data_IF_944425967454
#
_entry.id   IF_944425967454
#
_cell.length_a   1.000
_cell.length_b   1.000
_cell.length_c   1.000
_cell.angle_alpha   90.00
_cell.angle_beta   90.00
_cell.angle_gamma   90.00
#
_symmetry.space_group_name_H-M   'P 1'
#
loop_
_entity.id
_entity.type
_entity.pdbx_description
1 polymer ?
#
# COMPACT_ATOMS: atom_id res chain seq x y z
N UNK A 1 -43.63 27.26 -22.99
CA UNK A 1 -43.24 28.09 -21.43
C UNK A 1 -42.12 27.29 -21.13
N UNK A 2 -41.00 28.60 -21.33
CA UNK A 2 -39.75 28.04 -21.13
C UNK A 2 -39.68 27.53 -19.52
N UNK A 3 -38.84 26.42 -18.98
CA UNK A 3 -38.59 26.61 -17.51
C UNK A 3 -37.43 27.17 -17.33
N UNK A 4 -37.35 27.61 -16.95
CA UNK A 4 -36.90 29.22 -15.88
C UNK A 4 -34.86 28.05 -15.79
N UNK A 5 -34.08 28.17 -16.51
CA UNK A 5 -32.89 27.33 -15.97
C UNK A 5 -32.34 28.20 -14.30
N UNK A 6 -32.76 27.02 -13.48
CA UNK A 6 -32.10 27.53 -12.45
C UNK A 6 -30.82 27.35 -12.02
N UNK A 7 -30.25 28.07 -11.48
CA UNK A 7 -28.84 28.08 -10.52
C UNK A 7 -28.88 26.35 -9.92
N UNK A 8 -28.02 25.36 -10.53
CA UNK A 8 -28.22 24.34 -9.83
C UNK A 8 -26.86 24.23 -8.84
N UNK A 9 -27.29 24.88 -7.35
CA UNK A 9 -26.49 24.73 -6.17
C UNK A 9 -26.51 23.56 -5.94
N UNK A 10 -25.24 22.56 -6.29
CA UNK A 10 -24.80 21.31 -5.20
C UNK A 10 -24.14 21.63 -4.17
N UNK A 11 -24.54 21.17 -2.98
CA UNK A 11 -23.91 20.73 -1.96
C UNK A 11 -22.23 20.21 -2.13
N UNK A 12 -21.37 21.06 -2.36
CA UNK A 12 -19.83 20.49 -2.04
C UNK A 12 -19.66 19.57 -0.84
N UNK A 13 -19.07 18.33 -0.53
CA UNK A 13 -19.12 16.95 0.09
C UNK A 13 -18.22 18.09 1.41
N UNK A 14 -18.79 18.48 2.24
CA UNK A 14 -18.43 18.57 3.57
C UNK A 14 -17.68 17.87 4.74
N UNK A 15 -16.43 18.03 4.05
CA UNK A 15 -15.67 17.00 4.73
C UNK A 15 -14.89 18.10 5.38
N UNK A 16 -13.78 17.58 6.66
CA UNK A 16 -12.84 18.43 7.74
C UNK A 16 -12.09 19.00 6.30
N UNK A 17 -12.14 20.51 6.21
CA UNK A 17 -10.90 21.02 5.32
C UNK A 17 -9.85 20.49 4.99
N UNK A 18 -9.91 20.22 3.65
CA UNK A 18 -8.75 19.78 2.57
C UNK A 18 -7.69 20.72 2.90
N UNK A 19 -7.31 20.77 4.13
CA UNK A 19 -5.97 21.09 4.51
C UNK A 19 -5.17 20.52 3.71
N UNK A 20 -4.80 21.28 2.53
CA UNK A 20 -3.98 20.72 1.24
C UNK A 20 -2.83 20.56 1.79
N UNK A 21 -1.81 19.99 2.60
CA UNK A 21 -0.80 19.13 2.42
C UNK A 21 -1.02 18.36 1.23
N UNK A 22 -0.46 18.68 -0.05
CA UNK A 22 -0.48 17.46 -0.91
C UNK A 22 0.99 16.42 -0.53
N UNK A 23 1.29 16.60 0.68
CA UNK A 23 2.18 15.38 0.82
C UNK A 23 1.63 14.52 1.12
N UNK A 24 0.72 14.24 1.84
CA UNK A 24 -0.16 13.34 2.18
C UNK A 24 -0.88 12.22 1.20
N UNK A 25 -0.94 12.70 0.27
CA UNK A 25 -1.62 11.93 -0.83
C UNK A 25 -1.02 11.04 -1.43
N UNK A 26 -1.90 9.55 -1.33
CA UNK A 26 -1.05 8.24 -1.46
C UNK A 26 -1.83 7.28 -2.36
N UNK A 27 -1.01 6.57 -3.02
CA UNK A 27 -1.33 5.10 -4.51
C UNK A 27 -1.25 4.09 -3.67
N UNK A 28 -2.53 3.40 -3.95
CA UNK A 28 -2.53 1.95 -3.68
C UNK A 28 -2.10 1.10 -5.08
N UNK A 29 -1.71 0.60 -5.50
CA UNK A 29 -1.65 -0.69 -6.68
C UNK A 29 -1.64 -1.91 -6.19
N UNK A 30 -2.74 -2.72 -6.50
CA UNK A 30 -2.94 -4.05 -5.66
C UNK A 30 -3.52 -5.18 -6.84
N UNK A 31 -3.04 -6.55 -6.76
CA UNK A 31 -3.47 -7.42 -7.69
C UNK A 31 -4.62 -8.06 -6.87
N UNK A 32 -5.65 -7.92 -7.37
CA UNK A 32 -6.97 -8.30 -6.71
C UNK A 32 -8.09 -8.60 -7.99
N UNK A 33 -9.03 -9.46 -7.87
CA UNK A 33 -9.82 -9.71 -8.24
C UNK A 33 -10.76 -8.42 -8.76
N UNK A 34 -11.48 -7.93 -9.38
CA UNK A 34 -12.49 -6.91 -10.20
C UNK A 34 -13.44 -6.88 -9.40
N UNK A 35 -14.18 -5.66 -7.95
CA UNK A 35 -15.42 -6.17 -7.70
C UNK A 35 -16.41 -5.29 -8.63
N UNK A 36 -17.52 -5.19 -8.53
CA UNK A 36 -18.59 -4.94 -9.39
C UNK A 36 -17.95 -3.72 -9.66
N UNK A 37 -17.74 -2.33 -8.83
CA UNK A 37 -17.81 -1.02 -9.27
C UNK A 37 -16.30 -0.58 -9.52
N UNK A 38 -15.62 -1.72 -9.88
CA UNK A 38 -14.08 -1.33 -10.38
C UNK A 38 -13.52 -2.25 -10.85
N UNK A 39 -13.47 -1.55 -12.26
CA UNK A 39 -12.85 -2.30 -13.35
C UNK A 39 -11.25 -2.41 -13.02
N UNK A 40 -10.50 -3.42 -13.97
CA UNK A 40 -9.21 -3.23 -13.43
C UNK A 40 -8.22 -2.30 -14.78
N UNK A 41 -7.16 -1.77 -14.08
CA UNK A 41 -6.70 -0.80 -15.17
C UNK A 41 -6.68 0.22 -14.38
N UNK A 42 -7.88 0.82 -13.72
CA UNK A 42 -8.67 2.02 -13.51
C UNK A 42 -8.40 2.99 -11.94
N UNK A 43 -7.53 3.96 -12.54
CA UNK A 43 -7.49 4.86 -10.99
C UNK A 43 -8.22 5.07 -10.68
N UNK A 44 -9.11 5.37 -9.21
CA UNK A 44 -9.79 5.61 -8.81
C UNK A 44 -9.91 6.16 -7.77
N UNK A 45 -10.34 7.50 -7.37
CA UNK A 45 -9.63 8.06 -5.99
C UNK A 45 -10.79 8.35 -4.67
N UNK A 46 -10.24 7.78 -3.73
CA UNK A 46 -10.78 7.22 -2.77
C UNK A 46 -10.60 8.74 -1.68
N UNK A 47 -11.88 8.87 -0.58
CA UNK A 47 -11.86 9.86 0.67
C UNK A 47 -12.34 9.70 1.86
N UNK A 48 -13.20 8.13 1.85
CA UNK A 48 -13.21 7.62 3.12
C UNK A 48 -13.57 5.99 2.55
N UNK A 49 -14.11 5.39 4.08
CA UNK A 49 -14.61 3.84 3.76
C UNK A 49 -16.05 3.95 3.35
N UNK A 50 -16.48 4.77 3.30
CA UNK A 50 -18.22 4.88 2.47
C UNK A 50 -18.01 4.80 1.15
N UNK A 51 -17.12 5.20 0.08
CA UNK A 51 -16.51 5.67 -0.89
C UNK A 51 -16.33 4.02 -1.99
N UNK A 52 -15.24 3.38 -0.56
CA UNK A 52 -14.64 1.83 -0.55
C UNK A 52 -15.96 0.66 -0.82
N UNK A 53 -17.38 1.17 -0.01
CA UNK A 53 -18.25 -0.08 0.38
C UNK A 53 -19.19 0.32 -1.06
N UNK A 54 -19.13 1.44 -1.47
CA UNK A 54 -20.19 1.75 -2.89
C UNK A 54 -19.29 1.33 -4.16
N UNK A 55 -18.22 1.01 -4.52
CA UNK A 55 -16.99 0.17 -5.19
C UNK A 55 -17.30 -1.09 -5.33
N UNK A 56 -17.88 -1.79 -4.00
CA UNK A 56 -18.25 -3.39 -3.74
C UNK A 56 -17.06 -3.83 -2.92
N UNK A 57 -16.10 -3.10 -2.44
CA UNK A 57 -14.79 -3.66 -1.69
C UNK A 57 -15.50 -3.66 -0.36
N UNK A 58 -15.76 -4.90 0.01
CA UNK A 58 -16.30 -4.87 1.36
C UNK A 58 -15.73 -6.55 2.31
N UNK A 59 -15.60 -6.54 3.63
CA UNK A 59 -14.45 -7.40 4.61
C UNK A 59 -15.33 -9.15 3.67
N UNK A 60 -16.49 -9.12 3.57
CA UNK A 60 -17.12 -10.28 2.39
C UNK A 60 -16.39 -10.51 1.12
N UNK A 61 -16.24 -9.80 0.70
CA UNK A 61 -15.38 -9.41 -0.76
C UNK A 61 -13.82 -10.25 -0.33
N UNK A 62 -13.13 -9.53 0.59
CA UNK A 62 -11.96 -10.22 0.52
C UNK A 62 -11.77 -11.68 1.12
N UNK A 63 -13.19 -12.30 1.99
CA UNK A 63 -12.92 -13.30 2.61
C UNK A 63 -13.41 -14.67 1.91
N UNK A 64 -14.66 -13.71 0.67
CA UNK A 64 -15.06 -14.59 -0.82
C UNK A 64 -13.87 -14.93 -1.67
N UNK A 65 -12.96 -14.40 -2.07
CA UNK A 65 -11.71 -14.54 -2.87
C UNK A 65 -10.70 -14.49 -2.15
N UNK A 66 -9.90 -14.79 -0.82
CA UNK A 66 -9.03 -14.97 -0.13
C UNK A 66 -8.32 -13.57 -0.35
N UNK A 67 -8.74 -12.45 -0.21
CA UNK A 67 -7.85 -11.19 -0.98
C UNK A 67 -7.97 -10.38 0.51
N UNK A 68 -6.59 -9.62 0.12
CA UNK A 68 -6.53 -8.71 1.61
C UNK A 68 -6.65 -6.77 1.05
N UNK A 69 -7.89 -6.50 0.01
CA UNK A 69 -8.12 -5.30 -0.21
C UNK A 69 -8.51 -4.83 0.63
N UNK A 70 -9.95 -4.82 1.49
CA UNK A 70 -10.34 -3.76 2.42
C UNK A 70 -9.38 -3.75 3.44
N UNK A 71 -8.66 -5.07 3.43
CA UNK A 71 -7.68 -4.44 5.08
C UNK A 71 -6.91 -3.13 4.80
N UNK A 72 -6.00 -3.90 3.23
CA UNK A 72 -5.34 -2.35 3.33
C UNK A 72 -5.83 -1.04 3.45
N UNK A 73 -6.69 -0.99 2.92
CA UNK A 73 -7.45 0.74 2.59
C UNK A 73 -8.29 0.68 4.28
N UNK A 74 -9.16 -0.34 4.86
CA UNK A 74 -9.44 0.21 6.05
C UNK A 74 -8.01 0.42 7.37
N UNK A 75 -6.91 -0.06 7.16
CA UNK A 75 -5.79 0.09 7.94
C UNK A 75 -4.99 1.76 7.41
N UNK A 76 -5.19 2.06 6.28
CA UNK A 76 -4.60 3.11 5.23
C UNK A 76 -5.93 4.22 5.85
N UNK A 77 -6.98 4.23 6.14
CA UNK A 77 -8.18 5.43 6.90
C UNK A 77 -7.96 5.17 8.77
N UNK A 78 -7.78 3.93 9.23
CA UNK A 78 -7.54 4.15 10.28
C UNK A 78 -6.38 4.76 10.91
N UNK A 79 -5.14 4.53 10.13
CA UNK A 79 -3.75 5.73 10.37
C UNK A 79 -3.96 7.15 9.98
N UNK A 80 -4.16 7.16 8.67
CA UNK A 80 -4.54 8.53 8.20
C UNK A 80 -5.44 9.64 8.37
N UNK A 81 -6.62 8.96 8.91
CA UNK A 81 -7.93 9.58 9.05
C UNK A 81 -8.96 9.44 7.97
N UNK A 82 -10.05 9.71 8.00
CA UNK A 82 -10.71 9.81 6.84
C UNK A 82 -10.74 10.88 6.58
N UNK A 83 -11.10 11.69 5.08
CA UNK A 83 -10.94 12.69 3.94
C UNK A 83 -9.47 12.72 3.17
N UNK A 84 -8.55 12.10 3.57
CA UNK A 84 -7.15 11.95 2.92
C UNK A 84 -7.47 11.32 1.17
N UNK A 85 -7.06 11.31 0.34
CA UNK A 85 -6.60 11.45 -1.13
C UNK A 85 -5.79 10.15 -0.92
N UNK A 86 -6.58 8.92 -1.83
CA UNK A 86 -5.86 7.59 -1.77
C UNK A 86 -6.24 7.13 -3.27
N UNK A 87 -5.37 7.28 -4.07
CA UNK A 87 -5.73 6.52 -5.32
C UNK A 87 -5.29 5.18 -5.84
N UNK A 88 -6.02 4.39 -5.89
CA UNK A 88 -6.61 3.29 -5.95
C UNK A 88 -6.61 2.44 -7.50
N UNK A 89 -5.49 1.74 -7.92
CA UNK A 89 -5.64 0.68 -9.24
C UNK A 89 -6.09 -0.54 -8.58
N UNK A 90 -6.76 -1.56 -9.31
CA UNK A 90 -6.50 -2.93 -9.52
C UNK A 90 -6.16 -3.25 -10.13
N UNK A 91 -5.01 -4.27 -10.71
CA UNK A 91 -4.84 -5.02 -11.63
C UNK A 91 -5.58 -6.61 -11.18
N UNK A 92 -4.97 -7.14 -12.51
CA UNK A 92 -5.35 -8.62 -12.92
C UNK A 92 -4.64 -9.58 -11.34
N UNK A 93 -5.18 -10.29 -11.14
CA UNK A 93 -4.79 -11.20 -9.72
C UNK A 93 -3.48 -12.19 -10.19
N UNK A 94 -3.28 -12.19 -11.40
CA UNK A 94 -2.25 -12.97 -11.87
C UNK A 94 -0.92 -12.22 -11.92
N UNK A 95 -1.33 -10.64 -12.31
CA UNK A 95 0.14 -9.59 -11.84
C UNK A 95 0.72 -9.94 -11.32
N UNK A 96 2.07 -10.27 -11.28
CA UNK A 96 3.33 -10.56 -10.61
C UNK A 96 3.71 -8.73 -9.88
N UNK A 97 4.32 -8.69 -8.96
CA UNK A 97 4.65 -7.42 -8.49
C UNK A 97 5.56 -6.58 -9.59
N UNK A 98 6.80 -7.65 -9.54
CA UNK A 98 7.53 -7.26 -11.06
C UNK A 98 6.97 -6.69 -11.83
N UNK A 99 5.95 -7.13 -12.25
CA UNK A 99 5.62 -6.73 -14.07
C UNK A 99 4.70 -5.33 -12.91
N UNK A 100 3.76 -4.87 -12.50
CA UNK A 100 3.03 -3.81 -11.70
C UNK A 100 4.56 -2.66 -11.96
N UNK A 101 5.75 -3.22 -11.45
CA UNK A 101 6.88 -1.91 -10.85
C UNK A 101 7.55 -2.02 -12.77
N UNK A 102 7.83 -3.09 -13.14
CA UNK A 102 8.18 -2.64 -14.72
C UNK A 102 7.12 -1.84 -15.81
N UNK A 103 6.27 -1.87 -15.92
CA UNK A 103 4.81 -1.58 -16.65
C UNK A 103 5.41 -0.75 -17.89
N UNK A 104 5.95 -2.04 -18.69
CA UNK A 104 6.34 -1.63 -19.72
C UNK A 104 5.92 -0.53 -20.82
N UNK A 105 4.34 -0.93 -20.79
CA UNK A 105 3.19 -0.94 -21.61
C UNK A 105 2.60 1.22 -20.88
N UNK A 106 2.98 0.74 -19.88
CA UNK A 106 2.69 2.77 -18.85
C UNK A 106 0.43 2.19 -18.93
N UNK A 107 0.69 1.05 -18.79
CA UNK A 107 -1.15 0.51 -18.18
C UNK A 107 -1.68 0.05 -16.21
N UNK A 108 0.18 -0.24 -16.01
CA UNK A 108 -0.29 -0.20 -14.22
C UNK A 108 0.50 0.45 -13.53
N UNK A 109 1.62 0.45 -12.82
CA UNK A 109 1.71 1.55 -11.98
C UNK A 109 2.40 2.67 -12.59
N UNK A 110 2.20 2.92 -13.71
CA UNK A 110 3.50 4.03 -14.32
C UNK A 110 1.54 5.28 -14.84
N UNK A 111 0.46 4.31 -15.03
CA UNK A 111 -0.66 4.68 -15.43
C UNK A 111 -1.23 5.59 -14.35
N UNK A 112 -1.30 5.03 -13.49
CA UNK A 112 -1.56 5.50 -11.78
C UNK A 112 -0.83 7.01 -11.61
N UNK A 113 0.44 6.69 -11.78
CA UNK A 113 1.34 8.16 -11.32
C UNK A 113 0.74 9.47 -12.35
N UNK A 114 0.13 8.90 -13.65
CA UNK A 114 0.10 9.90 -14.88
C UNK A 114 -0.98 10.26 -14.42
N UNK A 115 -2.25 9.55 -14.34
CA UNK A 115 -3.65 9.94 -13.83
C UNK A 115 -3.73 10.54 -12.22
N UNK A 116 -2.87 10.54 -11.46
CA UNK A 116 -2.74 11.17 -10.63
C UNK A 116 -1.98 12.87 -11.02
N UNK A 117 -1.94 12.96 -11.97
CA UNK A 117 -0.77 14.18 -12.54
C UNK A 117 1.03 14.11 -11.77
N UNK A 118 0.96 12.90 -11.31
CA UNK A 118 2.10 13.31 -10.50
C UNK A 118 1.94 13.78 -8.53
N UNK A 119 0.71 14.18 -8.28
CA UNK A 119 0.52 14.36 -7.13
C UNK A 119 0.24 13.10 -5.96
N UNK A 120 0.56 11.94 -6.45
CA UNK A 120 0.88 11.04 -5.21
C UNK A 120 2.47 11.23 -4.51
N UNK A 121 2.25 11.60 -3.63
CA UNK A 121 3.80 11.60 -2.96
C UNK A 121 4.33 10.00 -2.46
N UNK A 122 3.95 8.96 -2.35
CA UNK A 122 4.15 7.81 -1.83
C UNK A 122 3.25 6.48 -2.93
N UNK A 123 3.67 5.33 -3.15
CA UNK A 123 2.73 4.77 -3.66
C UNK A 123 3.02 3.05 -3.28
N UNK A 124 2.09 2.34 -2.72
CA UNK A 124 2.33 1.14 -2.33
C UNK A 124 2.05 -0.12 -3.14
N UNK A 125 2.67 -1.00 -3.20
CA UNK A 125 2.34 -2.19 -4.34
C UNK A 125 2.42 -3.70 -3.21
N UNK A 126 1.03 -3.55 -3.85
CA UNK A 126 0.95 -5.20 -2.91
C UNK A 126 -0.17 -6.48 -3.98
N UNK A 127 -0.13 -7.40 -3.54
CA UNK A 127 -0.25 -8.60 -4.12
C UNK A 127 -0.43 -9.99 -3.42
N UNK A 128 -1.74 -10.28 -3.82
CA UNK A 128 -2.49 -11.25 -2.98
C UNK A 128 -2.13 -12.58 -3.85
N UNK A 129 -0.88 -13.25 -3.22
CA UNK A 129 0.03 -14.46 -3.94
C UNK A 129 -1.13 -15.72 -4.63
N UNK A 130 -1.59 -15.78 -5.56
CA UNK A 130 -3.10 -17.08 -6.08
C UNK A 130 -1.67 -18.62 -5.63
N UNK A 131 -0.91 -18.90 -6.11
CA UNK A 131 0.06 -20.07 -6.21
C UNK A 131 0.98 -20.09 -4.76
N UNK A 132 1.22 -21.34 -4.64
CA UNK A 132 2.46 -21.40 -3.81
C UNK A 132 3.74 -20.64 -4.14
N UNK A 133 4.54 -19.81 -3.19
CA UNK A 133 5.29 -18.67 -3.10
C UNK A 133 6.62 -19.61 -3.01
N UNK A 134 7.43 -19.41 -4.53
CA UNK A 134 9.18 -19.89 -4.35
C UNK A 134 9.77 -18.51 -3.59
N UNK A 135 10.32 -19.26 -2.52
CA UNK A 135 11.55 -18.05 -1.53
C UNK A 135 12.90 -18.27 -2.54
N UNK A 136 13.49 -17.18 -2.50
CA UNK A 136 14.90 -16.34 -2.75
C UNK A 136 15.39 -15.70 -1.41
N UNK A 137 16.35 -16.41 -0.82
CA UNK A 137 17.14 -16.52 0.36
C UNK A 137 16.02 -15.42 1.27
N UNK A 138 15.16 -16.24 1.49
CA UNK A 138 14.09 -15.69 3.03
C UNK A 138 12.57 -14.59 2.16
N UNK A 139 12.67 -14.26 1.20
CA UNK A 139 11.67 -13.50 1.15
C UNK A 139 11.40 -14.06 -0.21
N UNK A 140 10.29 -14.34 -1.36
CA UNK A 140 9.73 -14.12 -2.69
C UNK A 140 10.55 -13.94 -3.30
N UNK A 141 10.42 -14.56 -4.03
CA UNK A 141 11.48 -14.13 -5.84
C UNK A 141 10.79 -12.98 -6.18
N UNK A 142 9.18 -13.12 -6.35
CA UNK A 142 8.39 -11.77 -7.25
C UNK A 142 9.59 -10.20 -6.16
N UNK A 143 9.19 -11.01 -4.48
CA UNK A 143 9.47 -9.57 -3.90
C UNK A 143 10.90 -9.18 -4.20
N UNK A 144 11.94 -10.11 -4.40
CA UNK A 144 12.83 -9.77 -4.69
C UNK A 144 13.53 -9.58 -5.70
N UNK A 145 13.01 -9.57 -6.85
CA UNK A 145 13.26 -9.29 -7.83
C UNK A 145 12.84 -7.95 -8.28
N UNK A 146 11.13 -7.35 -7.40
CA UNK A 146 10.94 -6.26 -7.70
C UNK A 146 11.69 -5.05 -7.08
N UNK A 147 12.34 -5.17 -6.14
CA UNK A 147 13.01 -3.79 -5.58
C UNK A 147 13.73 -3.42 -7.11
N UNK A 148 14.49 -3.81 -7.74
CA UNK A 148 15.75 -3.02 -8.64
C UNK A 148 13.94 -2.09 -9.44
N UNK A 149 13.01 -2.99 -9.91
CA UNK A 149 12.05 -2.76 -10.78
C UNK A 149 11.27 -1.21 -10.22
N UNK A 150 11.12 -1.40 -9.25
CA UNK A 150 10.53 -0.44 -7.84
C UNK A 150 11.50 0.92 -8.48
N UNK A 151 12.98 0.42 -8.04
CA UNK A 151 13.63 1.40 -8.14
C UNK A 151 13.96 2.00 -8.96
N UNK A 152 13.47 1.73 -10.44
CA UNK A 152 13.77 2.39 -11.98
C UNK A 152 12.05 2.75 -12.11
N UNK A 153 11.38 2.39 -11.70
CA UNK A 153 9.60 3.22 -11.45
C UNK A 153 9.70 4.60 -10.70
N UNK A 154 10.82 4.94 -9.32
CA UNK A 154 10.72 6.01 -8.89
C UNK A 154 11.65 6.56 -10.10
N UNK A 155 12.66 6.50 -10.37
CA UNK A 155 13.53 7.25 -11.71
C UNK A 155 13.16 7.71 -12.36
N UNK A 156 12.09 6.64 -13.49
CA UNK A 156 11.26 7.49 -14.50
C UNK A 156 10.31 8.20 -13.84
N UNK A 157 9.66 8.14 -12.20
CA UNK A 157 9.28 8.95 -11.89
C UNK A 157 9.08 10.67 -11.79
N UNK A 158 11.03 10.65 -11.29
CA UNK A 158 11.86 11.68 -10.93
C UNK A 158 11.62 12.45 -12.22
N UNK A 159 11.82 11.99 -13.14
CA UNK A 159 12.64 12.30 -14.70
C UNK A 159 11.84 13.10 -14.87
N UNK A 160 9.92 12.71 -14.97
CA UNK A 160 8.73 13.62 -15.10
C UNK A 160 8.45 14.10 -14.71
N UNK A 161 9.17 14.64 -13.52
CA UNK A 161 9.00 15.90 -12.54
C UNK A 161 7.75 15.14 -11.40
N UNK A 162 7.50 13.87 -10.90
CA UNK A 162 6.22 12.89 -10.48
C UNK A 162 7.58 12.40 -9.24
N UNK A 163 8.05 13.11 -8.53
CA UNK A 163 8.76 12.56 -7.21
C UNK A 163 8.04 11.58 -6.36
N UNK A 164 8.05 10.17 -6.15
CA UNK A 164 7.32 9.48 -5.31
C UNK A 164 8.54 8.24 -4.24
N UNK A 165 7.68 8.03 -3.33
CA UNK A 165 8.76 6.78 -2.60
C UNK A 165 7.72 5.71 -2.89
N UNK A 166 8.35 4.70 -2.72
CA UNK A 166 7.49 3.10 -3.18
C UNK A 166 7.90 2.51 -2.23
N UNK A 167 6.51 1.76 -1.28
CA UNK A 167 6.41 1.21 -0.76
C UNK A 167 6.16 -0.59 -1.28
N UNK A 168 6.63 -1.91 -1.12
CA UNK A 168 6.60 -3.04 -1.90
C UNK A 168 5.95 -3.49 -0.36
N UNK A 169 5.22 -4.84 -0.65
CA UNK A 169 4.54 -5.39 0.23
C UNK A 169 5.60 -6.63 -0.06
N UNK A 170 6.18 -7.11 1.37
CA UNK A 170 7.50 -8.12 1.88
C UNK A 170 6.35 -9.39 2.17
N UNK A 171 4.87 -9.91 1.65
CA UNK A 171 4.48 -11.16 1.44
C UNK A 171 5.27 -12.15 1.91
N UNK A 172 4.53 -13.42 2.48
CA UNK A 172 5.77 -14.66 2.71
C UNK A 172 6.95 -14.54 3.43
N UNK A 173 7.03 -14.01 4.72
CA UNK A 173 8.06 -14.12 4.65
C UNK A 173 8.64 -15.17 5.69
N UNK A 174 9.14 -16.11 5.32
CA UNK A 174 9.41 -17.09 6.00
C UNK A 174 10.58 -18.10 6.72
N UNK A 175 11.42 -17.30 6.46
CA UNK A 175 13.10 -17.52 6.90
C UNK A 175 13.57 -16.66 8.32
N UNK A 176 14.12 -17.53 9.13
CA UNK A 176 14.94 -16.85 10.06
C UNK A 176 16.21 -15.81 9.76
N UNK A 177 15.50 -14.64 10.34
CA UNK A 177 15.99 -13.70 10.12
C UNK A 177 17.89 -13.56 9.57
N UNK A 178 18.72 -14.42 10.26
CA UNK A 178 20.05 -14.36 10.19
C UNK A 178 20.14 -14.99 8.68
N UNK A 179 19.27 -15.77 7.69
CA UNK A 179 19.25 -16.47 6.82
C UNK A 179 18.83 -15.16 5.69
N UNK A 180 18.42 -14.41 6.17
CA UNK A 180 17.63 -13.59 4.99
C UNK A 180 18.48 -12.31 4.73
N UNK A 181 18.39 -12.11 2.97
CA UNK A 181 19.60 -11.51 2.76
C UNK A 181 19.41 -9.98 2.79
N UNK A 182 21.23 -9.32 3.04
CA UNK A 182 20.98 -8.17 3.66
C UNK A 182 20.18 -7.39 2.52
N UNK A 183 19.38 -6.30 2.29
CA UNK A 183 18.99 -5.21 1.48
C UNK A 183 19.55 -4.16 1.53
N UNK A 184 21.03 -3.84 2.68
CA UNK A 184 21.59 -3.13 2.43
C UNK A 184 23.09 -3.24 1.57
N UNK A 185 23.46 -4.71 1.33
CA UNK A 185 24.58 -5.27 0.87
C UNK A 185 24.13 -6.02 -0.26
N UNK A 186 22.91 -5.46 -1.55
CA UNK A 186 22.61 -6.33 -2.54
C UNK A 186 23.68 -5.38 -3.22
N UNK A 187 24.49 -6.31 -4.26
CA UNK A 187 25.39 -6.42 -4.98
C UNK A 187 24.90 -5.75 -6.61
N UNK A 188 25.49 -4.17 -6.67
CA UNK A 188 24.99 -3.37 -7.51
C UNK A 188 23.60 -3.04 -7.79
N UNK A 189 23.11 -2.79 -6.80
CA UNK A 189 21.77 -2.19 -6.48
C UNK A 189 21.58 -1.76 -5.33
N UNK A 190 21.39 -0.25 -5.74
CA UNK A 190 21.22 0.88 -4.81
C UNK A 190 19.80 1.46 -5.03
N UNK A 191 18.43 1.05 -4.17
CA UNK A 191 17.33 1.40 -4.03
C UNK A 191 17.15 2.46 -2.78
N UNK A 192 17.25 3.59 -3.11
CA UNK A 192 17.19 4.41 -1.94
C UNK A 192 15.63 4.85 -1.50
N UNK A 193 15.16 5.25 -2.65
CA UNK A 193 13.34 5.66 -2.68
C UNK A 193 12.54 4.22 -2.58
N UNK A 194 12.88 3.05 -2.58
CA UNK A 194 12.11 1.90 -2.06
C UNK A 194 12.27 1.38 -0.56
N UNK A 195 11.12 1.12 -0.29
CA UNK A 195 10.96 0.62 1.43
C UNK A 195 9.83 -0.53 1.07
N UNK A 196 10.97 -1.55 1.91
CA UNK A 196 9.70 -3.18 2.19
C UNK A 196 9.28 -3.61 3.43
N UNK A 197 8.09 -3.54 3.77
CA UNK A 197 7.13 -3.88 4.87
C UNK A 197 6.80 -5.04 4.78
N UNK A 198 7.12 -5.94 6.06
CA UNK A 198 7.40 -6.95 6.27
C UNK A 198 6.27 -7.48 7.59
N UNK A 199 6.00 -6.37 7.95
CA UNK A 199 4.84 -6.10 8.94
C UNK A 199 3.47 -6.40 8.59
N UNK A 200 3.07 -7.57 9.93
CA UNK A 200 2.16 -8.21 9.95
C UNK A 200 1.81 -8.17 11.06
N UNK A 201 -0.28 -7.57 11.46
CA UNK A 201 -0.88 -7.70 12.35
C UNK A 201 -1.12 -9.82 12.30
N UNK A 202 -0.32 -10.11 13.37
CA UNK A 202 -0.20 -11.55 14.18
C UNK A 202 -2.28 -11.92 14.29
N UNK A 203 -2.48 -11.35 15.14
CA UNK A 203 -3.81 -11.39 15.03
C UNK A 203 -5.52 -11.40 14.58
N UNK A 204 -4.66 -11.02 13.47
CA UNK A 204 -5.92 -10.52 12.06
C UNK A 204 -4.86 -11.95 11.24
N UNK A 205 -3.98 -12.30 11.16
CA UNK A 205 -3.22 -13.64 9.97
C UNK A 205 -3.83 -14.49 11.04
N UNK A 206 -3.75 -14.32 12.03
CA UNK A 206 -4.31 -16.27 12.72
C UNK A 206 -5.65 -16.28 12.58
N UNK A 207 -6.59 -15.58 11.88
CA UNK A 207 -7.85 -15.21 11.82
C UNK A 207 -7.97 -16.06 10.36
N UNK A 208 -7.09 -16.02 9.14
CA UNK A 208 -6.93 -16.20 8.02
C UNK A 208 -6.48 -17.53 7.86
N UNK A 209 -6.89 -18.12 6.37
CA UNK A 209 -6.27 -19.60 6.13
C UNK A 209 -5.73 -19.24 4.70
N UNK A 210 -4.04 -20.37 4.95
CA UNK A 210 -3.86 -20.42 3.53
C UNK A 210 -3.24 -19.03 2.79
N UNK A 211 -3.24 -18.90 1.56
CA UNK A 211 -2.29 -17.33 0.99
C UNK A 211 -2.68 -16.07 1.74
N UNK A 212 -4.40 -16.10 2.03
CA UNK A 212 -4.33 -14.92 2.61
C UNK A 212 -3.82 -14.85 3.87
N UNK A 213 -3.43 -15.27 4.36
CA UNK A 213 -2.79 -15.44 6.04
C UNK A 213 -0.80 -14.84 5.96
N UNK A 214 -0.45 -14.97 4.72
CA UNK A 214 0.96 -14.84 4.09
C UNK A 214 1.22 -13.17 3.52
N UNK A 215 0.18 -12.14 4.20
CA UNK A 215 -0.08 -10.65 3.50
C UNK A 215 1.08 -10.08 4.83
N UNK A 216 1.71 -8.42 4.00
CA UNK A 216 2.14 -7.73 5.11
C UNK A 216 1.26 -6.28 4.84
N UNK A 217 1.34 -5.80 6.36
CA UNK A 217 0.05 -4.73 6.36
C UNK A 217 0.73 -3.58 5.75
N UNK A 218 0.55 -3.06 4.21
CA UNK A 218 1.21 -2.18 3.48
C UNK A 218 0.38 -0.75 4.14
N UNK A 219 -0.83 -1.17 3.90
CA UNK A 219 -1.71 -0.19 4.10
C UNK A 219 -1.65 0.33 5.43
N UNK A 220 -1.15 0.02 6.38
CA UNK A 220 -1.13 0.07 7.43
C UNK A 220 0.17 1.20 7.61
N UNK A 221 1.94 0.79 7.00
CA UNK A 221 2.17 1.50 6.05
C UNK A 221 2.11 3.10 5.87
N UNK A 222 1.79 2.57 4.86
CA UNK A 222 1.18 3.91 4.01
C UNK A 222 0.17 4.96 4.97
N UNK A 223 -0.95 4.52 5.71
CA UNK A 223 -1.60 5.05 6.13
C UNK A 223 -0.57 5.89 7.17
N UNK A 224 0.53 5.57 8.27
CA UNK A 224 1.70 6.18 8.80
C UNK A 224 2.03 7.18 8.46
N UNK A 225 2.49 7.29 6.81
CA UNK A 225 3.50 8.00 6.28
C UNK A 225 2.54 9.12 5.96
N UNK A 226 1.11 8.88 5.28
CA UNK A 226 0.43 10.00 5.38
C UNK A 226 0.10 10.70 6.31
N UNK A 227 0.17 10.29 7.65
CA UNK A 227 -0.44 10.68 8.91
C UNK A 227 1.17 11.70 9.39
N UNK A 228 2.06 10.99 9.10
CA UNK A 228 3.72 11.61 9.50
C UNK A 228 3.86 12.87 9.06
N UNK A 229 4.31 13.37 9.68
CA UNK A 229 4.78 15.08 9.13
C UNK A 229 5.98 14.71 8.52
N UNK A 230 7.08 15.61 7.33
CA UNK A 230 8.36 15.32 6.72
C UNK A 230 8.97 15.53 7.68
N UNK A 231 8.90 16.00 8.89
CA UNK A 231 10.18 15.91 10.12
C UNK A 231 10.30 14.94 11.05
N UNK A 232 9.30 13.86 11.08
CA UNK A 232 8.84 12.91 11.61
C UNK A 232 9.28 11.46 10.80
N UNK A 233 9.63 10.67 12.29
CA UNK A 233 9.73 9.34 11.41
C UNK A 233 8.68 8.16 11.72
N UNK A 234 8.36 7.44 10.83
CA UNK A 234 6.60 6.67 10.84
C UNK A 234 7.22 5.67 11.84
N UNK A 235 8.44 5.36 12.13
CA UNK A 235 8.89 4.43 13.22
C UNK A 235 8.12 4.75 14.87
N UNK A 236 8.03 6.60 14.97
CA UNK A 236 8.10 6.58 16.23
C UNK A 236 6.59 6.54 17.10
N UNK A 237 7.11 5.51 17.94
CA UNK A 237 5.52 4.76 18.62
C UNK A 237 4.90 5.68 19.48
N UNK A 238 5.12 6.73 19.82
CA UNK A 238 4.74 7.56 20.71
C UNK A 238 3.84 8.76 19.81
N UNK A 239 4.16 8.97 18.70
CA UNK A 239 3.38 10.15 17.20
C UNK A 239 2.48 8.86 17.00
N UNK A 240 2.76 7.72 16.92
CA UNK A 240 1.63 6.53 16.07
C UNK A 240 1.84 5.75 16.52
N UNK A 241 0.17 5.12 16.88
CA UNK A 241 -0.49 4.36 17.69
C UNK A 241 -0.44 3.19 16.87
N UNK A 242 0.28 2.45 16.81
CA UNK A 242 0.47 1.33 15.51
C UNK A 242 -0.46 0.01 16.19
N UNK A 243 -0.69 -0.29 17.17
CA UNK A 243 -1.38 -1.54 17.73
C UNK A 243 -2.80 -1.02 17.55
N UNK A 244 -3.66 -2.24 17.04
CA UNK A 244 -5.20 -2.36 17.14
C UNK A 244 -6.00 -1.74 18.64
N UNK A 245 -5.47 -2.79 19.56
CA UNK A 245 -5.73 -2.64 21.03
C UNK A 245 -5.36 -1.59 22.27
N UNK A 246 -5.89 -0.83 22.81
CA UNK A 246 -5.41 -0.43 23.78
C UNK A 246 -4.22 -1.10 25.49
N UNK A 247 -4.50 -2.71 24.52
CA UNK A 247 -2.99 -3.21 25.03
C UNK A 247 -2.27 -3.33 24.29
N UNK A 248 -0.59 -2.71 24.56
CA UNK A 248 0.15 -3.13 24.20
C UNK A 248 0.97 -4.54 24.78
N UNK A 249 -0.11 -5.59 24.03
CA UNK A 249 0.39 -7.42 24.37
C UNK A 249 1.63 -7.44 23.74
N UNK A 250 2.76 -7.57 24.20
CA UNK A 250 4.20 -8.02 23.67
C UNK A 250 4.40 -7.92 22.14
N UNK A 251 4.94 -6.78 21.80
CA UNK A 251 6.38 -7.22 21.03
C UNK A 251 6.97 -8.16 21.38
N UNK A 252 7.04 -9.56 21.07
CA UNK A 252 8.11 -10.05 21.86
C UNK A 252 9.99 -9.80 21.81
N UNK A 253 10.67 -10.11 23.18
CA UNK A 253 11.66 -9.53 23.16
C UNK A 253 13.03 -10.62 22.32
N UNK A 254 12.97 -10.74 21.14
CA UNK A 254 13.96 -11.22 20.43
C UNK A 254 14.91 -10.47 19.57
N UNK A 255 14.68 -8.88 19.54
CA UNK A 255 15.85 -8.42 18.48
C UNK A 255 15.97 -7.25 19.27
N UNK A 256 16.94 -7.31 20.09
CA UNK A 256 17.85 -5.99 20.78
C UNK A 256 18.94 -6.68 21.06
N UNK A 257 19.88 -6.64 20.59
CA UNK A 257 21.18 -7.47 20.19
C UNK A 257 22.12 -5.87 20.36
N UNK A 258 21.48 -5.33 20.99
CA UNK A 258 23.18 -4.49 21.92
C UNK A 258 23.90 -5.11 22.48
N UNK A 259 24.81 -5.23 22.26
CA UNK A 259 26.07 -5.76 22.61
C UNK A 259 27.07 -4.66 23.52
N UNK A 260 26.23 -5.07 24.82
CA UNK A 260 27.24 -4.23 26.27
C UNK A 260 28.44 -5.18 26.50
N UNK A 261 29.33 -4.73 27.09
CA UNK A 261 31.08 -4.87 26.96
C UNK A 261 31.87 -5.19 25.70
#
# INVERSE_FOLDING_TARGET
>A
MADLDGVDIKKGKIGANTIATGDAISGLVIASPAPAGLAHGKATKLYNMVDVKNLGISLEFDTANGVNLYRHIKEFYRMAGEGKELHLMLVPQATTMVAMCEDTQEELGKKLLIEAMGNIRQIAIAVNPTEATTHLNGLPDDVYNSIAMAQGLAKWAFERHMPCQILLEGYDYASPAASVIDLRKLPNLKAPKVSLVIGQDWTYAEGLTGNAQKMADVGTALGTLSKARINQNIGENESFDLPMQPVKLGWFPGFLLTRKM
#
